data_IF_437364621043
#
_entry.id   IF_437364621043
#
_cell.length_a   1.000
_cell.length_b   1.000
_cell.length_c   1.000
_cell.angle_alpha   90.00
_cell.angle_beta   90.00
_cell.angle_gamma   90.00
#
_symmetry.space_group_name_H-M   'P 1'
#
loop_
_entity.id
_entity.type
_entity.pdbx_description
1 polymer ?
#
# COMPACT_ATOMS: atom_id res chain seq x y z
N UNK A 1 24.76 -10.47 -39.90
CA UNK A 1 23.20 -9.46 -39.51
C UNK A 1 23.38 -9.03 -37.94
N UNK A 2 24.29 -8.14 -37.65
CA UNK A 2 24.04 -7.91 -35.93
C UNK A 2 23.02 -7.37 -35.31
N UNK A 3 23.15 -8.00 -34.22
CA UNK A 3 21.74 -7.96 -33.10
C UNK A 3 22.28 -6.19 -32.30
N UNK A 4 20.96 -5.31 -32.87
CA UNK A 4 21.00 -3.87 -32.35
C UNK A 4 20.43 -4.16 -30.77
N UNK A 5 20.94 -4.07 -30.04
CA UNK A 5 20.95 -4.25 -28.59
C UNK A 5 19.77 -2.33 -28.28
N UNK A 6 18.91 -2.40 -28.50
CA UNK A 6 18.49 -1.27 -28.57
C UNK A 6 17.95 -1.37 -26.80
N UNK A 7 18.55 -1.03 -26.15
CA UNK A 7 18.42 -0.25 -24.50
C UNK A 7 17.49 0.86 -25.02
N UNK A 8 16.08 0.81 -24.50
CA UNK A 8 15.23 2.18 -24.45
C UNK A 8 15.21 3.04 -23.60
N UNK A 9 16.05 3.94 -23.74
CA UNK A 9 16.72 5.18 -23.39
C UNK A 9 15.43 5.71 -22.42
N UNK A 10 15.48 5.13 -21.20
CA UNK A 10 14.64 5.53 -20.37
C UNK A 10 14.85 7.32 -19.74
N UNK A 11 14.26 8.40 -20.48
CA UNK A 11 14.64 9.55 -20.75
C UNK A 11 13.89 10.54 -19.16
N UNK A 12 14.50 9.92 -18.00
CA UNK A 12 13.41 10.45 -16.49
C UNK A 12 13.69 11.76 -16.92
N UNK A 13 12.36 12.76 -17.18
CA UNK A 13 12.06 13.88 -17.38
C UNK A 13 12.44 14.75 -16.06
N UNK A 14 13.35 16.56 -16.07
CA UNK A 14 13.42 16.59 -15.17
C UNK A 14 12.68 17.49 -14.33
N UNK A 15 12.56 17.09 -12.84
CA UNK A 15 11.84 17.58 -11.60
C UNK A 15 11.39 19.39 -11.34
N UNK A 16 10.10 19.23 -11.78
CA UNK A 16 9.52 20.58 -11.33
C UNK A 16 9.91 20.82 -10.15
N UNK A 17 10.51 22.28 -9.89
CA UNK A 17 10.89 22.77 -8.70
C UNK A 17 10.27 23.19 -7.63
N UNK A 18 8.98 22.59 -7.40
CA UNK A 18 7.99 22.98 -6.42
C UNK A 18 7.60 21.61 -5.90
N UNK A 19 7.89 21.58 -4.49
CA UNK A 19 7.17 20.40 -3.61
C UNK A 19 6.10 20.58 -3.41
N UNK A 20 4.78 21.69 -3.54
CA UNK A 20 4.19 22.14 -3.01
C UNK A 20 2.89 21.77 -3.05
N UNK A 21 2.91 20.73 -4.49
CA UNK A 21 1.87 20.25 -5.42
C UNK A 21 1.92 18.77 -5.60
N UNK A 22 2.40 17.92 -4.16
CA UNK A 22 2.68 16.88 -4.66
C UNK A 22 2.22 16.09 -3.76
N UNK A 23 0.49 15.62 -3.77
CA UNK A 23 0.58 14.57 -2.67
C UNK A 23 1.36 13.29 -1.95
N UNK A 24 1.99 13.58 -2.45
CA UNK A 24 3.49 12.52 -1.50
C UNK A 24 4.14 13.17 -0.82
N UNK A 25 4.10 13.73 -0.25
CA UNK A 25 4.40 14.90 0.89
C UNK A 25 4.42 13.70 1.93
N UNK A 26 6.16 12.97 1.66
CA UNK A 26 6.34 11.52 2.63
C UNK A 26 7.08 12.83 3.59
N UNK A 27 6.48 12.95 4.59
CA UNK A 27 7.09 13.94 5.77
C UNK A 27 6.23 14.90 6.22
N UNK A 28 5.11 14.87 7.37
CA UNK A 28 4.77 15.59 8.46
C UNK A 28 4.28 14.38 9.87
N UNK A 29 3.98 14.99 10.94
CA UNK A 29 5.18 14.33 11.92
C UNK A 29 4.65 13.30 12.48
N UNK A 30 4.82 12.17 13.52
CA UNK A 30 3.97 11.35 13.88
C UNK A 30 2.95 10.89 13.94
N UNK A 31 2.16 10.23 12.80
CA UNK A 31 0.76 9.89 13.11
C UNK A 31 0.04 9.97 13.98
N UNK A 32 -0.91 10.94 13.86
CA UNK A 32 -2.33 11.24 15.07
C UNK A 32 -2.88 10.28 15.75
N UNK A 33 -2.71 8.95 14.94
CA UNK A 33 -3.42 8.00 15.40
C UNK A 33 -2.85 6.55 15.19
N UNK A 34 -2.65 5.53 15.88
CA UNK A 34 -1.85 4.17 15.97
C UNK A 34 -2.45 3.57 14.28
N UNK A 35 -1.40 2.81 13.96
CA UNK A 35 -2.21 2.38 12.88
C UNK A 35 -3.12 1.35 13.28
N UNK A 36 -3.14 0.96 14.07
CA UNK A 36 -4.57 0.11 14.71
C UNK A 36 -5.66 0.92 14.46
N UNK A 37 -5.41 2.01 15.52
CA UNK A 37 -6.93 2.94 14.96
C UNK A 37 -7.42 3.50 13.86
N UNK A 38 -6.40 3.45 13.05
CA UNK A 38 -6.54 3.56 11.56
C UNK A 38 -7.66 2.96 10.66
N UNK A 39 -7.08 1.80 10.90
CA UNK A 39 -7.64 0.57 10.52
C UNK A 39 -9.25 0.26 11.06
N UNK A 40 -9.44 0.88 12.19
CA UNK A 40 -10.96 0.58 12.92
C UNK A 40 -11.53 1.99 12.48
N UNK A 41 -11.25 2.88 12.34
CA UNK A 41 -11.77 3.92 11.61
C UNK A 41 -11.97 4.03 10.03
N UNK A 42 -11.02 3.26 9.48
CA UNK A 42 -11.80 2.90 7.81
C UNK A 42 -12.38 2.05 8.08
N UNK A 43 -12.52 0.75 8.87
CA UNK A 43 -13.62 -0.46 8.74
C UNK A 43 -14.98 0.70 9.09
N UNK A 44 -15.19 1.69 10.48
CA UNK A 44 -16.48 2.18 10.69
C UNK A 44 -16.96 3.15 9.67
N UNK A 45 -15.47 4.02 8.53
CA UNK A 45 -16.45 4.38 7.81
C UNK A 45 -17.01 3.98 6.72
N UNK A 46 -15.81 3.05 6.41
CA UNK A 46 -16.62 2.17 4.91
C UNK A 46 -18.24 1.44 5.75
N UNK A 47 -17.90 0.38 6.86
CA UNK A 47 -19.90 0.07 7.17
C UNK A 47 -20.44 1.53 7.61
N UNK A 48 -20.34 2.60 7.38
CA UNK A 48 -21.32 3.64 7.91
C UNK A 48 -21.53 4.54 5.90
N UNK A 49 -20.75 4.01 4.95
CA UNK A 49 -20.73 4.05 3.67
C UNK A 49 -21.64 3.33 2.98
N UNK A 50 -21.76 2.14 3.63
CA UNK A 50 -22.59 1.02 2.83
C UNK A 50 -24.00 0.76 3.78
N UNK A 51 -24.51 1.83 4.82
CA UNK A 51 -25.32 1.69 5.68
C UNK A 51 -25.27 0.64 6.66
N UNK A 52 -24.43 -0.19 6.95
CA UNK A 52 -23.91 -1.51 7.84
C UNK A 52 -23.63 -1.12 9.14
N UNK A 53 -25.34 -1.63 10.10
CA UNK A 53 -24.78 -1.27 11.46
C UNK A 53 -23.92 -2.41 11.77
N UNK A 54 -22.70 -2.07 12.84
CA UNK A 54 -21.88 -2.89 13.25
C UNK A 54 -22.31 -4.04 13.89
N UNK A 55 -23.75 -4.01 14.28
CA UNK A 55 -24.75 -5.10 14.96
C UNK A 55 -24.54 -6.04 13.57
N UNK A 56 -25.12 -5.97 12.36
CA UNK A 56 -25.37 -6.73 11.16
C UNK A 56 -24.13 -6.92 10.99
N UNK A 57 -22.48 -6.29 10.65
CA UNK A 57 -21.94 -6.74 10.30
C UNK A 57 -21.20 -8.05 11.31
N UNK A 58 -21.28 -7.58 12.70
CA UNK A 58 -20.97 -8.62 13.76
C UNK A 58 -21.61 -9.85 13.56
N UNK A 59 -23.19 -10.09 13.03
CA UNK A 59 -24.01 -11.34 12.77
C UNK A 59 -23.52 -11.76 11.78
N UNK A 60 -23.05 -11.22 10.93
CA UNK A 60 -22.05 -11.59 9.13
C UNK A 60 -20.88 -12.55 9.53
N UNK A 61 -20.44 -11.76 10.47
CA UNK A 61 -19.23 -12.47 10.26
C UNK A 61 -19.23 -13.30 11.72
N UNK A 62 -19.75 -14.00 12.45
CA UNK A 62 -19.92 -15.09 13.27
C UNK A 62 -19.34 -14.43 15.05
N UNK A 63 -19.35 -12.67 15.20
CA UNK A 63 -18.74 -12.39 16.61
C UNK A 63 -19.53 -11.62 17.18
N UNK A 64 -19.79 -11.71 18.38
CA UNK A 64 -20.89 -11.40 19.52
C UNK A 64 -20.44 -9.67 19.49
N UNK A 65 -22.07 -9.11 18.77
CA UNK A 65 -22.28 -7.73 18.55
C UNK A 65 -21.41 -6.92 19.58
N UNK A 66 -21.60 -6.89 20.97
CA UNK A 66 -21.52 -6.19 21.95
C UNK A 66 -19.24 -6.16 21.63
N UNK A 67 -19.04 -7.10 21.51
CA UNK A 67 -17.74 -7.71 20.97
C UNK A 67 -17.02 -6.85 20.31
N UNK A 68 -17.83 -6.99 18.87
CA UNK A 68 -17.55 -6.10 17.84
C UNK A 68 -17.66 -4.16 17.78
N UNK A 69 -18.45 -4.05 18.40
CA UNK A 69 -18.74 -2.78 18.90
C UNK A 69 -17.51 -2.52 20.12
N UNK A 70 -17.41 -2.96 20.89
CA UNK A 70 -16.02 -2.37 21.84
C UNK A 70 -14.90 -2.55 21.18
N UNK A 71 -14.46 -3.55 20.26
CA UNK A 71 -12.80 -3.59 19.28
C UNK A 71 -13.06 -2.07 18.27
N UNK A 72 -14.33 -2.14 17.43
CA UNK A 72 -13.84 -0.54 16.67
C UNK A 72 -14.22 0.55 17.22
N UNK A 73 -15.01 0.71 18.39
CA UNK A 73 -15.18 2.07 18.46
C UNK A 73 -14.38 2.60 19.89
N UNK A 74 -13.84 1.45 20.78
CA UNK A 74 -12.75 1.54 21.87
C UNK A 74 -11.35 0.81 21.60
N UNK A 75 -10.82 1.32 23.08
CA UNK A 75 -9.57 0.95 22.43
C UNK A 75 -8.74 -0.66 22.76
N UNK A 76 -9.76 -1.31 22.20
CA UNK A 76 -9.26 -3.15 22.36
C UNK A 76 -8.79 -3.18 20.83
N UNK A 77 -8.08 -4.16 20.95
CA UNK A 77 -7.01 -4.45 19.79
C UNK A 77 -7.89 -5.34 18.94
N UNK A 78 -7.79 -5.05 17.70
CA UNK A 78 -8.34 -5.36 16.47
C UNK A 78 -6.94 -6.46 15.87
N UNK A 79 -7.60 -7.95 16.03
CA UNK A 79 -6.46 -9.24 15.17
C UNK A 79 -6.86 -8.62 14.09
N UNK A 80 -5.57 -9.65 13.63
CA UNK A 80 -5.25 -9.75 12.00
C UNK A 80 -6.53 -10.31 11.64
N UNK A 81 -7.04 -11.65 12.18
CA UNK A 81 -7.74 -12.59 11.49
C UNK A 81 -9.41 -11.99 11.91
N UNK A 82 -9.66 -10.87 12.56
CA UNK A 82 -11.00 -10.16 12.73
C UNK A 82 -10.86 -8.89 11.81
N UNK A 83 -9.72 -8.08 11.82
CA UNK A 83 -8.96 -7.43 10.48
C UNK A 83 -9.89 -8.10 9.50
N UNK A 84 -8.73 -9.37 8.77
CA UNK A 84 -9.13 -9.78 7.29
C UNK A 84 -10.92 -10.06 6.95
N UNK A 85 -11.27 -10.84 8.14
CA UNK A 85 -13.19 -11.28 7.98
C UNK A 85 -13.35 -9.70 7.40
N UNK A 86 -13.02 -8.79 8.59
CA UNK A 86 -14.11 -7.45 8.40
C UNK A 86 -13.75 -6.75 7.07
N UNK A 87 -12.80 -6.86 6.62
CA UNK A 87 -12.16 -6.47 4.96
C UNK A 87 -12.89 -7.13 4.04
N UNK A 88 -13.06 -8.67 3.90
CA UNK A 88 -13.76 -9.52 3.52
C UNK A 88 -15.17 -9.00 3.24
N UNK A 89 -15.81 -8.83 4.49
CA UNK A 89 -17.31 -8.87 4.81
C UNK A 89 -17.36 -7.18 4.48
N UNK A 90 -16.88 -6.40 4.27
CA UNK A 90 -17.28 -5.25 3.86
C UNK A 90 -16.60 -4.63 2.67
N UNK A 91 -15.55 -6.24 1.41
CA UNK A 91 -15.12 -6.03 0.49
C UNK A 91 -14.10 -4.57 0.40
N UNK A 92 -13.14 -4.33 1.74
CA UNK A 92 -11.80 -3.59 1.72
C UNK A 92 -11.16 -4.27 0.99
N UNK A 93 -10.55 -3.69 0.15
CA UNK A 93 -9.09 -3.59 -0.91
C UNK A 93 -8.29 -3.76 0.56
N UNK A 94 -7.37 -5.17 0.65
CA UNK A 94 -6.88 -5.22 1.50
C UNK A 94 -5.06 -4.56 1.27
N UNK A 95 -4.80 -4.30 0.16
CA UNK A 95 -3.39 -3.64 -0.48
C UNK A 95 -3.86 -2.36 -0.66
N UNK A 96 -4.55 -1.80 -0.71
CA UNK A 96 -5.31 -0.38 -0.76
C UNK A 96 -5.55 0.51 0.68
N UNK A 97 -5.93 -0.64 1.34
CA UNK A 97 -6.05 -0.49 3.27
C UNK A 97 -4.54 -0.42 3.56
N UNK A 98 -4.21 -1.05 3.25
CA UNK A 98 -2.34 -1.37 3.73
C UNK A 98 -1.40 -0.14 3.64
N UNK A 99 -1.81 0.37 1.90
CA UNK A 99 -1.26 1.40 1.68
C UNK A 99 -2.04 2.39 2.38
N UNK A 100 -3.12 2.50 2.08
CA UNK A 100 -3.54 3.85 2.69
C UNK A 100 -3.03 4.05 4.58
N UNK A 101 -2.84 2.80 5.68
CA UNK A 101 -2.76 3.16 7.03
C UNK A 101 -1.64 3.05 7.26
N UNK A 102 -0.56 1.77 6.20
CA UNK A 102 0.70 1.47 6.36
C UNK A 102 1.89 2.27 6.23
N UNK A 103 1.50 2.77 4.57
CA UNK A 103 2.76 3.81 4.19
C UNK A 103 2.09 5.34 4.07
N UNK A 104 0.83 5.20 4.12
CA UNK A 104 0.14 6.69 4.00
C UNK A 104 0.43 7.50 5.34
N UNK A 105 0.16 6.24 5.79
CA UNK A 105 -0.51 7.17 7.41
C UNK A 105 -2.00 8.07 7.62
N UNK A 106 -2.11 7.27 6.58
CA UNK A 106 -3.66 7.88 6.22
C UNK A 106 -4.77 7.31 5.91
N UNK A 107 -6.02 6.62 6.67
CA UNK A 107 -7.31 6.02 6.21
C UNK A 107 -7.82 6.62 5.43
N UNK A 108 -8.23 7.96 5.19
CA UNK A 108 -9.34 9.03 4.73
C UNK A 108 -8.74 8.87 3.01
N UNK A 109 -7.40 9.19 2.90
CA UNK A 109 -6.64 8.44 1.21
C UNK A 109 -7.51 6.99 0.03
N UNK A 110 -8.08 5.95 1.43
CA UNK A 110 -8.55 4.76 1.09
C UNK A 110 -9.73 5.46 -0.24
N UNK A 111 -10.31 6.28 -0.54
CA UNK A 111 -11.03 6.59 -1.44
C UNK A 111 -10.48 7.04 -2.30
N UNK A 112 -9.55 8.04 -2.73
CA UNK A 112 -8.78 8.93 -3.77
C UNK A 112 -8.46 8.56 -4.52
N UNK A 113 -9.57 8.50 -5.43
CA UNK A 113 -8.99 7.94 -7.04
C UNK A 113 -7.60 7.31 -7.31
N UNK A 114 -6.36 8.38 -7.14
CA UNK A 114 -5.06 8.40 -7.06
C UNK A 114 -4.43 7.34 -6.52
N UNK A 115 -4.85 7.26 -5.17
CA UNK A 115 -4.67 6.04 -4.19
C UNK A 115 -5.06 5.22 -4.95
N UNK A 116 -6.19 4.56 -5.57
CA UNK A 116 -7.14 3.43 -5.80
C UNK A 116 -6.02 3.10 -7.55
N UNK A 117 -5.76 3.64 -8.30
CA UNK A 117 -5.09 3.45 -9.30
C UNK A 117 -3.36 3.36 -9.24
N UNK A 118 -2.99 3.90 -8.11
CA UNK A 118 -1.84 3.14 -8.21
C UNK A 118 -1.65 1.60 -7.23
N UNK A 119 -2.33 1.66 -6.38
CA UNK A 119 -2.81 0.09 -5.69
C UNK A 119 -3.27 -0.59 -6.97
N UNK A 120 -3.80 -0.37 -7.79
CA UNK A 120 -4.53 -1.40 -9.09
C UNK A 120 -3.20 -1.50 -10.21
N UNK A 121 -2.18 -0.67 -9.84
CA UNK A 121 -1.05 -0.58 -11.20
C UNK A 121 0.00 -1.83 -9.81
N UNK A 122 0.28 -1.58 -9.01
CA UNK A 122 0.88 -1.90 -7.59
C UNK A 122 0.65 -3.65 -7.81
N UNK A 123 -0.36 -3.83 -8.04
CA UNK A 123 -1.26 -5.00 -8.10
C UNK A 123 -0.54 -5.64 -9.24
N UNK A 124 -0.95 -5.45 -10.43
CA UNK A 124 -0.68 -5.73 -11.83
C UNK A 124 0.76 -6.04 -11.78
N UNK A 125 1.52 -4.70 -11.41
CA UNK A 125 3.00 -5.33 -11.55
C UNK A 125 3.65 -6.49 -10.59
N UNK A 126 2.90 -6.57 -9.41
CA UNK A 126 3.53 -7.47 -8.88
C UNK A 126 2.78 -9.10 -9.50
N UNK A 127 1.82 -9.20 -10.13
CA UNK A 127 1.41 -9.94 -11.04
C UNK A 127 2.40 -10.72 -11.92
N UNK A 128 2.61 -9.36 -13.02
CA UNK A 128 3.43 -9.50 -13.87
C UNK A 128 5.37 -10.26 -13.60
N UNK A 129 5.60 -9.56 -12.20
CA UNK A 129 6.76 -9.97 -12.13
C UNK A 129 6.81 -11.36 -11.34
N UNK A 130 5.50 -12.03 -10.53
CA UNK A 130 5.32 -13.67 -9.99
C UNK A 130 5.18 -14.40 -11.76
N UNK A 131 4.60 -13.88 -12.32
CA UNK A 131 4.18 -14.79 -13.70
C UNK A 131 5.25 -14.76 -14.69
N UNK A 132 6.32 -14.05 -14.29
CA UNK A 132 7.66 -13.64 -15.51
C UNK A 132 8.63 -15.09 -14.79
N UNK A 133 8.89 -16.22 -15.02
CA UNK A 133 10.34 -16.86 -14.98
C UNK A 133 11.03 -16.76 -15.70
N UNK A 134 11.36 -15.74 -16.51
CA UNK A 134 12.17 -15.46 -17.90
C UNK A 134 12.59 -14.33 -18.21
N UNK A 135 13.48 -14.11 -17.60
CA UNK A 135 14.83 -12.59 -18.09
C UNK A 135 14.35 -10.80 -18.44
N UNK A 136 13.56 -10.92 -18.38
CA UNK A 136 12.55 -9.26 -18.87
C UNK A 136 11.25 -9.12 -18.66
N UNK A 137 10.68 -8.09 -17.72
CA UNK A 137 9.75 -7.46 -17.36
C UNK A 137 9.40 -6.28 -18.22
N UNK A 138 8.90 -6.29 -19.19
CA UNK A 138 8.38 -5.31 -19.71
C UNK A 138 7.17 -4.82 -19.27
N UNK A 139 7.09 -3.72 -18.70
CA UNK A 139 6.05 -2.81 -17.75
C UNK A 139 5.84 -1.64 -18.36
N UNK A 140 4.60 -1.90 -19.33
CA UNK A 140 3.91 -0.73 -19.70
C UNK A 140 3.78 0.07 -19.13
N UNK A 141 3.85 0.77 -18.22
CA UNK A 141 3.25 1.74 -17.39
C UNK A 141 3.12 3.16 -18.35
N UNK A 142 1.79 3.85 -17.66
CA UNK A 142 1.27 5.18 -18.30
C UNK A 142 0.38 5.50 -16.94
N UNK A 143 0.90 5.82 -15.55
CA UNK A 143 1.27 7.36 -15.60
C UNK A 143 2.58 7.68 -14.77
N UNK A 144 2.79 9.07 -14.75
CA UNK A 144 4.35 9.36 -14.54
C UNK A 144 4.65 9.36 -13.09
N UNK A 145 3.19 8.98 -12.17
CA UNK A 145 3.73 9.08 -10.86
C UNK A 145 3.85 7.55 -9.99
N UNK A 146 3.82 6.37 -10.92
CA UNK A 146 3.79 5.05 -10.75
C UNK A 146 5.19 4.73 -11.20
N UNK A 147 5.96 5.33 -12.19
CA UNK A 147 7.30 5.46 -12.40
C UNK A 147 8.23 6.03 -11.50
N UNK A 148 7.49 7.09 -10.68
CA UNK A 148 8.80 7.62 -9.36
C UNK A 148 7.93 6.69 -8.36
N UNK A 149 7.38 6.29 -8.44
CA UNK A 149 6.87 5.57 -6.90
C UNK A 149 8.22 4.44 -7.58
N UNK A 150 7.95 3.62 -8.45
CA UNK A 150 8.74 2.39 -8.14
C UNK A 150 10.07 2.41 -8.61
N UNK A 151 10.41 3.77 -9.12
CA UNK A 151 12.23 4.28 -9.17
C UNK A 151 12.50 4.19 -7.65
N UNK A 152 11.51 4.95 -6.88
CA UNK A 152 12.19 5.34 -5.59
C UNK A 152 12.39 3.90 -4.54
N UNK A 153 11.08 2.54 -5.39
CA UNK A 153 11.19 1.97 -4.34
C UNK A 153 12.44 0.72 -5.23
N UNK A 154 12.60 0.96 -5.79
CA UNK A 154 13.88 0.31 -6.73
C UNK A 154 15.24 0.60 -6.08
N UNK A 155 15.35 1.83 -6.14
CA UNK A 155 16.66 2.62 -5.63
C UNK A 155 17.07 2.07 -3.99
N UNK A 156 15.69 2.38 -3.24
CA UNK A 156 15.42 1.77 -1.57
C UNK A 156 16.36 0.06 -1.54
N UNK A 157 15.57 -0.63 -2.66
CA UNK A 157 15.90 -2.38 -2.32
C UNK A 157 17.23 -2.67 -3.16
N UNK A 158 18.25 -1.76 -3.81
CA UNK A 158 19.47 -1.76 -3.77
C UNK A 158 20.58 -1.00 -3.07
N UNK A 159 19.60 -0.13 -2.36
CA UNK A 159 20.59 0.77 -1.34
C UNK A 159 20.42 -0.62 -0.19
N UNK A 160 19.34 -0.93 0.37
CA UNK A 160 19.18 -2.16 1.06
C UNK A 160 20.51 -3.36 0.62
N UNK A 161 20.25 -4.12 -0.64
CA UNK A 161 21.29 -5.01 -0.41
C UNK A 161 22.21 -4.71 -0.73
N UNK A 162 22.67 -4.02 -0.81
CA UNK A 162 24.58 -3.33 -0.73
C UNK A 162 24.65 -3.10 0.93
N UNK A 163 23.98 -2.62 1.42
CA UNK A 163 24.16 -2.62 2.90
C UNK A 163 24.14 -4.20 3.80
N UNK A 164 23.56 -4.95 2.79
CA UNK A 164 23.56 -6.06 3.39
C UNK A 164 24.79 -7.16 3.17
N UNK A 165 25.18 -7.08 1.74
CA UNK A 165 26.21 -7.34 1.36
C UNK A 165 27.70 -6.92 1.79
N UNK A 166 27.59 -5.75 2.34
CA UNK A 166 28.56 -4.96 3.10
C UNK A 166 28.66 -5.78 4.30
N UNK A 167 27.54 -5.84 5.36
CA UNK A 167 27.60 -6.35 6.41
C UNK A 167 27.73 -7.65 6.15
N UNK A 168 27.81 -8.42 5.77
CA UNK A 168 27.79 -9.69 5.49
C UNK A 168 29.98 -10.05 5.03
N UNK A 169 30.15 -9.02 4.18
CA UNK A 169 31.70 -8.93 4.20
C UNK A 169 32.14 -8.60 5.00
N UNK A 170 31.59 -7.66 6.14
CA UNK A 170 32.24 -7.58 7.93
C UNK A 170 31.86 -8.70 8.67
N UNK A 171 31.49 -9.68 8.50
CA UNK A 171 31.07 -10.87 8.92
C UNK A 171 31.72 -12.18 8.80
N UNK A 172 32.22 -11.88 7.51
CA UNK A 172 33.17 -13.12 6.90
C UNK A 172 34.53 -12.54 7.25
N UNK A 173 35.49 -11.33 7.62
CA UNK A 173 36.81 -10.89 7.99
C UNK A 173 37.05 -11.06 9.32
#
# INVERSE_FOLDING_TARGET
MPYSTVTPETVFRVRPTSPAASAFSFGEPAPRLSEQEQYKRLIDAEAAKQGLALAHLADRIGVARPRLHKIVRKNVMLRDDLRDRLFEALEIDCVRAKFCVAFLHDHIAYDDPEVFLICEAMKGFYCEIITRRRGEIQVSLRPPIIHEALGRAYDMLLSHQERVMEHERTLQA
#
